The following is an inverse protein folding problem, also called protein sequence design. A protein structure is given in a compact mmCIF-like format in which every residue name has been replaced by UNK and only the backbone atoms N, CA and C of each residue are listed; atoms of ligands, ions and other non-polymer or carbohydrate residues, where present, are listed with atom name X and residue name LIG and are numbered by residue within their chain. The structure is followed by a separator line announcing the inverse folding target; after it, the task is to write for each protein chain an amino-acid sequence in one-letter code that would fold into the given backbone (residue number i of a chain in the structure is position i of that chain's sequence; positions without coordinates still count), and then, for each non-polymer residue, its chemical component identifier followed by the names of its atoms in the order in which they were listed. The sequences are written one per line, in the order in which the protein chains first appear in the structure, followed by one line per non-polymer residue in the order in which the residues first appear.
data_IF_751894739065
#
_entry.id   IF_751894739065
#
_cell.length_a   1.000
_cell.length_b   1.000
_cell.length_c   1.000
_cell.angle_alpha   90.00
_cell.angle_beta   90.00
_cell.angle_gamma   90.00
#
_symmetry.space_group_name_H-M   'P 1'
#
loop_
_entity.id
_entity.type
_entity.pdbx_description
1 polymer ?
#
# COMPACT_ATOMS: atom_id res chain seq x y z
N UNK A 1 3.21 20.27 -2.88
CA UNK A 1 4.75 19.62 -2.78
C UNK A 1 4.59 19.01 -3.94
N UNK A 2 5.94 19.16 -4.65
CA UNK A 2 5.95 18.39 -5.86
C UNK A 2 6.52 16.92 -5.89
N UNK A 3 6.26 15.50 -6.59
CA UNK A 3 6.84 14.46 -6.45
C UNK A 3 8.71 14.28 -6.55
N UNK A 4 8.81 15.70 -7.59
CA UNK A 4 10.58 16.10 -7.34
C UNK A 4 11.08 16.47 -6.05
N UNK A 5 9.98 17.10 -4.89
CA UNK A 5 10.63 17.54 -4.18
C UNK A 5 11.10 16.14 -3.09
N UNK A 6 10.18 14.99 -3.62
CA UNK A 6 9.59 14.06 -2.32
C UNK A 6 10.95 12.90 -2.71
N UNK A 7 11.20 13.29 -3.74
CA UNK A 7 12.74 12.14 -4.29
C UNK A 7 14.31 13.12 -3.72
N UNK A 8 14.11 14.69 -3.68
CA UNK A 8 15.15 15.22 -3.55
C UNK A 8 14.76 15.05 -1.82
N UNK A 9 14.44 14.82 -0.95
CA UNK A 9 14.13 14.13 0.48
C UNK A 9 14.48 12.65 0.47
N UNK A 10 14.39 11.84 -0.30
CA UNK A 10 14.22 10.29 0.34
C UNK A 10 15.32 9.78 -0.29
N UNK A 11 16.30 9.89 -1.74
CA UNK A 11 17.31 9.97 -2.29
C UNK A 11 18.29 10.05 -2.35
N UNK A 12 19.89 9.95 -2.05
CA UNK A 12 21.18 11.01 -2.41
C UNK A 12 21.20 11.36 -3.50
N UNK A 13 22.09 12.65 -3.60
CA UNK A 13 22.02 13.48 -4.97
C UNK A 13 22.32 12.99 -6.03
N UNK A 14 23.58 11.70 -5.75
CA UNK A 14 24.09 10.92 -6.78
C UNK A 14 23.19 9.50 -7.28
N UNK A 15 22.29 9.32 -6.55
CA UNK A 15 21.12 8.17 -7.54
C UNK A 15 20.26 8.89 -8.67
N UNK A 16 19.55 10.31 -7.95
CA UNK A 16 18.58 11.29 -8.44
C UNK A 16 18.62 10.96 -9.99
N UNK A 17 20.29 11.81 -10.34
CA UNK A 17 19.89 12.01 -12.08
C UNK A 17 19.71 10.23 -12.91
N UNK A 18 20.39 9.13 -11.97
CA UNK A 18 20.04 8.37 -12.80
C UNK A 18 18.47 7.31 -12.73
N UNK A 19 18.25 7.95 -11.80
CA UNK A 19 16.54 7.46 -11.25
C UNK A 19 15.90 8.20 -12.04
N UNK A 20 15.78 9.61 -12.53
CA UNK A 20 15.15 10.69 -13.32
C UNK A 20 15.43 10.02 -15.41
N UNK A 21 16.33 9.83 -15.21
CA UNK A 21 16.72 8.79 -16.33
C UNK A 21 15.69 7.95 -17.25
N UNK A 22 15.87 6.86 -16.03
CA UNK A 22 14.73 5.82 -16.08
C UNK A 22 13.66 6.28 -15.80
N UNK A 23 13.07 7.07 -15.51
CA UNK A 23 11.92 7.11 -14.80
C UNK A 23 11.00 7.88 -16.21
N UNK A 24 12.06 8.88 -17.28
CA UNK A 24 11.59 8.83 -17.96
C UNK A 24 11.42 7.30 -19.41
N UNK A 25 12.13 6.66 -18.88
CA UNK A 25 12.19 5.27 -19.96
C UNK A 25 11.00 4.12 -19.84
N UNK A 26 10.90 3.88 -17.90
CA UNK A 26 10.40 3.16 -17.81
C UNK A 26 9.27 3.73 -16.76
N UNK A 27 8.03 3.35 -16.55
CA UNK A 27 7.08 3.84 -16.25
C UNK A 27 6.84 3.63 -14.58
N UNK A 28 6.57 4.43 -13.50
CA UNK A 28 6.80 5.01 -12.39
C UNK A 28 7.06 3.86 -11.21
N UNK A 29 5.88 2.64 -11.65
CA UNK A 29 5.90 1.56 -11.14
C UNK A 29 6.80 0.63 -11.27
N UNK A 30 7.72 0.72 -12.50
CA UNK A 30 8.90 -0.45 -12.45
C UNK A 30 9.72 0.03 -12.35
N UNK A 31 9.82 1.18 -12.14
CA UNK A 31 11.08 2.14 -11.15
C UNK A 31 10.82 1.79 -9.39
N UNK A 32 10.06 1.51 -9.16
CA UNK A 32 9.67 1.71 -7.43
C UNK A 32 9.98 -0.35 -7.58
N UNK A 33 9.38 -1.19 -8.26
CA UNK A 33 9.21 -2.01 -8.24
C UNK A 33 11.02 -2.72 -8.15
N UNK A 34 12.01 -2.26 -9.28
CA UNK A 34 13.44 -2.14 -9.44
C UNK A 34 13.96 -1.32 -8.21
N UNK A 35 13.69 -0.58 -7.43
CA UNK A 35 14.09 0.30 -6.17
C UNK A 35 13.66 -0.66 -5.07
N UNK A 36 13.29 -1.41 -4.93
CA UNK A 36 12.41 -2.36 -3.89
C UNK A 36 13.40 -3.88 -4.39
N UNK A 37 13.43 -4.39 -5.61
CA UNK A 37 14.26 -5.20 -5.46
C UNK A 37 16.01 -5.05 -5.89
N UNK A 38 16.57 -3.84 -5.68
CA UNK A 38 17.44 -3.65 -5.27
C UNK A 38 18.04 -3.23 -3.40
N UNK A 39 17.27 -3.28 -3.11
CA UNK A 39 17.24 -2.70 -1.91
C UNK A 39 16.60 -3.84 -0.28
N UNK A 40 16.50 -4.97 -1.39
CA UNK A 40 15.72 -5.54 -0.59
C UNK A 40 16.24 -7.42 -1.15
N UNK A 41 17.14 -7.07 -2.53
CA UNK A 41 17.90 -8.62 -2.66
C UNK A 41 17.24 -9.70 -3.02
N UNK A 42 16.86 -10.53 -4.12
CA UNK A 42 16.66 -12.32 -3.86
C UNK A 42 16.36 -12.20 -5.37
N UNK A 43 16.97 -12.91 -5.79
CA UNK A 43 17.19 -13.81 -7.11
C UNK A 43 16.04 -15.13 -6.69
N UNK A 44 15.23 -15.01 -7.92
CA UNK A 44 14.47 -16.45 -8.34
C UNK A 44 14.18 -17.34 -6.86
N UNK A 45 12.94 -17.44 -6.90
CA UNK A 45 12.60 -18.99 -6.42
C UNK A 45 10.60 -18.74 -6.70
N UNK A 46 10.59 -19.42 -8.05
CA UNK A 46 9.25 -19.58 -7.60
C UNK A 46 8.47 -21.44 -7.97
N UNK A 47 8.02 -21.70 -7.12
CA UNK A 47 7.04 -22.72 -7.09
C UNK A 47 5.59 -22.84 -7.39
N UNK A 48 5.38 -24.03 -7.87
CA UNK A 48 4.21 -23.73 -8.94
C UNK A 48 2.82 -23.18 -8.18
N UNK A 49 1.45 -23.09 -9.59
CA UNK A 49 0.28 -22.61 -9.09
C UNK A 49 -0.32 -24.47 -8.20
N UNK A 50 -0.86 -23.64 -7.21
CA UNK A 50 -1.99 -24.41 -6.62
C UNK A 50 -3.55 -24.32 -6.45
N UNK A 51 -4.09 -25.32 -7.76
CA UNK A 51 -5.62 -24.58 -7.66
C UNK A 51 -6.16 -24.82 -5.99
N UNK A 52 -6.85 -24.16 -5.50
CA UNK A 52 -7.78 -24.15 -4.26
C UNK A 52 -8.94 -24.31 -4.88
N UNK A 53 -9.74 -25.61 -4.59
CA UNK A 53 -10.78 -26.26 -4.50
C UNK A 53 -11.72 -25.62 -3.66
N UNK A 54 -13.12 -25.17 -3.29
CA UNK A 54 -13.98 -24.62 -2.91
C UNK A 54 -14.70 -25.94 -1.86
N UNK A 55 -14.54 -25.37 -0.36
CA UNK A 55 -15.03 -25.88 0.43
C UNK A 55 -15.17 -25.13 1.77
N UNK A 56 -16.61 -24.36 2.26
CA UNK A 56 -17.04 -23.41 2.86
C UNK A 56 -17.15 -23.83 4.41
N UNK A 57 -16.98 -22.65 5.28
CA UNK A 57 -17.30 -22.84 6.31
C UNK A 57 -17.09 -21.77 7.14
N UNK A 58 -18.58 -21.30 7.96
CA UNK A 58 -18.36 -19.82 9.34
C UNK A 58 -18.41 -18.98 8.83
N UNK A 59 -19.35 -17.64 8.77
CA UNK A 59 -18.81 -16.60 9.00
C UNK A 59 -18.68 -15.76 10.45
N UNK A 60 -17.39 -15.60 10.08
CA UNK A 60 -16.69 -14.57 11.51
C UNK A 60 -17.75 -13.36 11.60
N UNK A 61 -18.80 -13.05 12.78
CA UNK A 61 -18.93 -11.70 13.06
C UNK A 61 -18.30 -10.37 12.89
N UNK A 62 -18.51 -9.38 12.26
CA UNK A 62 -17.47 -8.29 12.38
C UNK A 62 -17.54 -7.21 13.50
N UNK A 63 -17.00 -7.04 14.35
CA UNK A 63 -17.11 -6.17 15.97
C UNK A 63 -17.55 -4.63 15.01
N UNK A 64 -18.62 -4.40 15.46
CA UNK A 64 -19.02 -2.63 15.28
C UNK A 64 -18.20 -1.71 15.50
N UNK A 65 -17.14 -0.74 14.75
CA UNK A 65 -16.29 -0.07 15.81
C UNK A 65 -17.10 1.18 16.34
N UNK A 66 -17.01 1.57 17.27
CA UNK A 66 -17.10 2.58 18.07
C UNK A 66 -16.43 4.01 17.71
N UNK A 67 -16.97 5.17 16.68
CA UNK A 67 -17.23 6.24 17.88
C UNK A 67 -15.84 7.52 17.30
N UNK A 68 -14.79 6.91 16.25
CA UNK A 68 -14.69 8.00 15.56
C UNK A 68 -13.76 7.50 14.17
N UNK A 69 -14.16 8.07 13.57
CA UNK A 69 -13.50 8.52 12.37
C UNK A 69 -11.73 7.97 11.61
N UNK A 70 -11.51 6.62 11.53
CA UNK A 70 -10.34 6.74 11.19
C UNK A 70 -9.30 7.64 10.26
N UNK A 71 -8.20 7.84 10.68
CA UNK A 71 -7.01 8.73 10.20
C UNK A 71 -7.69 8.63 8.48
N UNK A 72 -8.20 7.61 8.16
CA UNK A 72 -8.56 7.72 6.32
C UNK A 72 -10.17 7.71 6.31
N UNK A 73 -10.81 8.43 7.09
CA UNK A 73 -12.34 8.29 6.81
C UNK A 73 -12.89 9.69 5.94
N UNK A 74 -12.28 10.70 5.97
CA UNK A 74 -12.81 11.84 4.98
C UNK A 74 -12.22 11.18 3.55
N UNK A 75 -10.84 10.68 3.22
CA UNK A 75 -10.68 10.20 1.95
C UNK A 75 -11.38 8.95 1.11
N UNK A 76 -12.07 7.88 2.05
CA UNK A 76 -12.77 6.93 1.86
C UNK A 76 -14.28 7.74 1.38
N UNK A 77 -15.02 8.57 2.35
CA UNK A 77 -15.86 9.28 2.09
C UNK A 77 -15.94 10.14 0.75
N UNK A 78 -15.12 10.48 0.20
CA UNK A 78 -14.70 11.08 -0.88
C UNK A 78 -14.32 10.47 -1.98
N UNK A 79 -13.90 9.03 -1.69
CA UNK A 79 -13.81 8.40 -2.60
C UNK A 79 -14.93 7.54 -3.45
N UNK A 80 -16.35 6.90 -2.41
CA UNK A 80 -17.37 7.02 -2.67
C UNK A 80 -18.09 7.82 -2.81
N UNK A 81 -18.14 9.31 -2.82
CA UNK A 81 -18.71 10.29 -3.48
C UNK A 81 -17.88 10.27 -5.40
N UNK A 82 -16.96 9.93 -5.31
CA UNK A 82 -16.56 10.16 -6.52
C UNK A 82 -17.34 8.95 -7.42
N UNK A 83 -17.43 7.72 -6.96
CA UNK A 83 -17.64 6.58 -7.23
C UNK A 83 -19.30 6.94 -7.58
N UNK A 84 -20.24 6.94 -6.67
CA UNK A 84 -21.70 7.57 -6.41
C UNK A 84 -22.01 8.36 -7.60
N UNK A 85 -20.86 9.42 -7.95
CA UNK A 85 -21.46 10.58 -8.99
C UNK A 85 -21.28 10.20 -10.39
N UNK A 86 -20.27 9.13 -10.53
CA UNK A 86 -19.79 8.55 -11.72
C UNK A 86 -20.84 7.41 -12.44
N UNK A 87 -21.21 6.75 -11.36
CA UNK A 87 -22.49 5.44 -10.86
C UNK A 87 -23.86 6.46 -11.59
N UNK A 88 -23.81 7.74 -11.06
CA UNK A 88 -25.12 9.16 -11.33
C UNK A 88 -25.67 9.22 -12.53
N UNK A 89 -24.17 9.75 -13.46
CA UNK A 89 -23.67 9.82 -14.83
C UNK A 89 -24.31 9.02 -15.93
N UNK A 90 -23.74 7.66 -15.54
CA UNK A 90 -24.04 6.35 -15.93
C UNK A 90 -25.56 6.34 -16.20
N UNK A 91 -26.15 6.23 -15.04
CA UNK A 91 -27.79 6.16 -14.70
C UNK A 91 -28.39 7.27 -15.51
N UNK A 92 -27.85 8.44 -15.93
CA UNK A 92 -28.42 9.43 -16.41
C UNK A 92 -27.99 9.63 -18.17
N UNK A 93 -27.16 8.84 -18.28
CA UNK A 93 -27.14 8.26 -19.88
C UNK A 93 -28.35 8.21 -20.49
N UNK A 94 -28.49 8.08 -21.88
CA UNK A 94 -29.86 8.35 -22.95
C UNK A 94 -29.87 6.03 -22.85
N UNK A 95 -30.83 5.47 -22.46
CA UNK A 95 -30.92 3.97 -22.28
C UNK A 95 -30.26 3.86 -23.42
N UNK A 96 -29.83 2.69 -24.64
CA UNK A 96 -28.96 1.74 -25.60
C UNK A 96 -28.05 2.69 -26.08
N UNK A 97 -27.66 3.86 -25.54
CA UNK A 97 -26.47 4.35 -26.73
C UNK A 97 -24.81 4.00 -25.55
N UNK A 98 -24.13 4.10 -26.83
CA UNK A 98 -22.54 4.18 -26.84
C UNK A 98 -22.00 4.68 -25.74
N UNK A 99 -22.76 5.62 -24.85
CA UNK A 99 -21.99 6.68 -23.88
C UNK A 99 -22.22 6.04 -22.79
N UNK A 100 -23.59 5.60 -22.63
CA UNK A 100 -24.32 4.70 -21.26
C UNK A 100 -23.64 3.21 -21.56
N UNK A 101 -23.05 2.52 -22.29
CA UNK A 101 -22.41 1.60 -22.13
C UNK A 101 -20.80 1.61 -21.87
N UNK A 102 -20.29 2.80 -22.31
CA UNK A 102 -18.85 3.06 -22.03
C UNK A 102 -18.98 3.53 -20.30
N UNK A 103 -19.88 4.20 -20.29
CA UNK A 103 -19.97 4.88 -18.79
C UNK A 103 -20.32 3.83 -17.48
N UNK A 104 -21.31 2.94 -17.93
CA UNK A 104 -21.29 1.76 -16.92
C UNK A 104 -19.83 1.37 -17.23
N UNK A 105 -18.92 0.60 -17.76
CA UNK A 105 -17.72 0.09 -17.64
C UNK A 105 -16.59 0.67 -16.84
N UNK A 106 -16.85 2.16 -17.12
CA UNK A 106 -15.85 3.38 -16.52
C UNK A 106 -16.20 2.93 -15.17
N UNK A 107 -17.42 2.81 -14.74
CA UNK A 107 -18.19 3.10 -13.41
C UNK A 107 -17.73 1.55 -12.16
N UNK A 108 -18.13 0.16 -13.16
CA UNK A 108 -17.45 -0.92 -12.83
C UNK A 108 -16.01 -1.09 -12.38
N UNK A 109 -15.23 -0.07 -13.29
CA UNK A 109 -13.56 -0.48 -12.91
C UNK A 109 -13.67 0.93 -11.39
N UNK A 110 -14.04 1.77 -11.43
CA UNK A 110 -13.89 3.15 -10.46
C UNK A 110 -14.44 2.31 -9.14
N UNK A 111 -15.36 1.29 -9.27
CA UNK A 111 -15.95 0.37 -8.39
C UNK A 111 -15.04 -0.36 -7.74
N UNK A 112 -14.22 -1.15 -8.66
CA UNK A 112 -12.70 -1.92 -8.43
C UNK A 112 -11.99 -0.96 -7.94
N UNK A 113 -11.55 0.17 -8.03
CA UNK A 113 -10.22 0.82 -7.69
C UNK A 113 -11.05 1.16 -6.38
N UNK A 114 -12.23 1.99 -6.01
CA UNK A 114 -12.29 2.30 -4.84
C UNK A 114 -12.37 1.26 -3.57
N UNK A 115 -12.53 -0.07 -3.89
CA UNK A 115 -12.38 -0.94 -3.31
C UNK A 115 -11.06 -1.25 -2.99
N UNK A 116 -10.16 -1.16 -3.53
CA UNK A 116 -9.22 -1.69 -3.21
C UNK A 116 -8.40 -0.43 -2.43
N UNK A 117 -8.79 1.02 -2.46
CA UNK A 117 -8.29 1.72 -1.76
C UNK A 117 -9.52 1.75 -0.12
N UNK A 118 -10.42 0.89 0.08
CA UNK A 118 -10.58 0.68 1.60
C UNK A 118 -9.90 -0.80 1.69
N UNK A 119 -9.37 -2.28 1.02
CA UNK A 119 -8.33 -3.08 1.78
C UNK A 119 -6.59 -2.01 1.77
N UNK A 120 -6.14 -1.27 1.01
CA UNK A 120 -5.14 -0.49 2.00
C UNK A 120 -5.55 0.50 2.73
N UNK A 121 -6.61 0.99 2.82
CA UNK A 121 -7.01 1.51 4.32
C UNK A 121 -6.95 0.67 5.72
N UNK A 122 -7.84 -0.71 5.18
CA UNK A 122 -8.26 -1.80 5.94
C UNK A 122 -6.84 -2.30 6.75
N UNK A 123 -5.62 -1.99 5.78
CA UNK A 123 -4.42 -2.91 6.12
C UNK A 123 -3.77 -1.53 6.86
N UNK A 124 -3.65 -0.65 6.84
CA UNK A 124 -3.06 0.53 6.92
C UNK A 124 -3.92 1.04 8.63
N UNK A 125 -5.19 0.35 8.87
CA UNK A 125 -6.11 0.95 9.80
C UNK A 125 -5.73 0.36 11.46
N UNK A 126 -4.87 -0.95 11.46
CA UNK A 126 -5.46 -1.57 12.68
C UNK A 126 -4.99 -0.97 14.22
N UNK A 127 -5.56 0.23 14.52
CA UNK A 127 -5.32 1.03 15.55
C UNK A 127 -4.91 0.25 17.02
N UNK A 128 -5.30 -0.78 17.48
CA UNK A 128 -5.31 -1.38 18.46
C UNK A 128 -3.55 -1.74 18.39
N UNK A 129 -3.27 -2.50 16.95
CA UNK A 129 -1.63 -2.74 16.65
C UNK A 129 -0.88 -1.65 16.69
N UNK A 130 -1.79 -0.36 16.50
CA UNK A 130 -0.58 0.39 15.70
C UNK A 130 -0.23 1.47 17.16
N UNK A 131 -1.26 1.24 18.52
CA UNK A 131 -0.84 1.76 19.66
C UNK A 131 0.30 1.23 20.47
N UNK A 132 0.24 -0.52 20.61
CA UNK A 132 0.43 -1.61 20.76
C UNK A 132 2.30 -1.25 20.22
N UNK A 133 2.66 -0.72 18.95
CA UNK A 133 3.90 -1.13 18.07
C UNK A 133 4.52 0.43 18.61
N UNK A 134 3.66 1.04 18.44
CA UNK A 134 4.06 2.94 18.88
C UNK A 134 4.94 3.01 20.39
N UNK A 135 4.42 2.32 21.00
CA UNK A 135 4.71 2.32 22.74
C UNK A 135 6.02 1.30 22.66
N UNK A 136 5.96 0.10 22.06
CA UNK A 136 7.17 -0.80 21.38
C UNK A 136 8.27 -0.19 20.74
N UNK A 137 7.98 0.76 19.97
CA UNK A 137 8.86 1.66 19.13
C UNK A 137 9.69 2.62 20.28
N UNK A 138 8.90 3.07 21.12
CA UNK A 138 9.84 3.81 21.98
C UNK A 138 10.31 3.06 23.55
N UNK A 139 9.90 1.72 23.74
CA UNK A 139 10.74 1.25 24.76
C UNK A 139 12.11 0.07 24.29
N UNK A 140 11.90 0.34 23.12
CA UNK A 140 13.03 -1.26 22.55
C UNK A 140 14.55 -0.64 22.46
N UNK A 141 14.40 1.01 21.99
CA UNK A 141 15.96 1.22 21.99
C UNK A 141 16.06 1.28 23.21
N UNK A 142 15.76 1.61 23.71
CA UNK A 142 16.13 2.07 25.83
C UNK A 142 16.52 0.52 26.19
N UNK A 143 15.70 -0.63 25.57
CA UNK A 143 16.19 -1.80 26.07
C UNK A 143 17.38 -2.32 25.59
N UNK A 144 17.46 -1.56 24.37
CA UNK A 144 19.08 -2.48 23.25
C UNK A 144 19.68 -1.13 24.17
N UNK A 145 20.08 -0.30 24.39
CA UNK A 145 20.65 0.34 25.22
C UNK A 145 21.27 0.12 26.60
N UNK A 146 20.32 -0.60 27.35
CA UNK A 146 20.89 -1.31 28.57
C UNK A 146 21.31 -2.44 28.41
N UNK A 147 20.74 -2.89 27.33
CA UNK A 147 21.49 -4.81 26.98
C UNK A 147 22.93 -4.60 26.81
N UNK A 148 23.27 -3.75 25.72
CA UNK A 148 24.54 -3.64 25.49
C UNK A 148 25.66 -3.04 27.10
N UNK A 149 24.86 -1.98 27.53
CA UNK A 149 25.97 -1.45 28.42
C UNK A 149 26.06 -2.98 29.52
N UNK A 150 24.94 -4.02 29.50
CA UNK A 150 25.21 -4.87 30.84
C UNK A 150 25.61 -5.95 29.84
N UNK A 151 25.93 -5.68 28.78
CA UNK A 151 26.46 -6.86 27.99
C UNK A 151 28.64 -6.61 28.33
N UNK A 152 28.72 -4.75 27.72
CA UNK A 152 29.83 -4.78 28.12
C UNK A 152 30.63 -4.54 29.60
N UNK A 153 29.67 -4.87 30.45
CA UNK A 153 29.81 -5.00 31.87
C UNK A 153 30.07 -6.51 32.79
N UNK A 154 29.66 -7.46 31.62
CA UNK A 154 29.56 -8.85 32.07
C UNK A 154 30.89 -9.45 31.83
N UNK A 155 31.41 -10.21 32.69
CA UNK A 155 32.36 -10.95 32.75
C UNK A 155 32.38 -12.25 32.31
N UNK A 156 31.19 -12.73 32.96
CA UNK A 156 30.99 -14.13 33.02
C UNK A 156 30.36 -14.95 31.76
N UNK A 157 30.99 -15.71 30.89
CA UNK A 157 30.70 -16.12 29.70
C UNK A 157 29.60 -16.62 29.33
N UNK A 158 28.82 -17.29 29.99
CA UNK A 158 27.50 -17.52 29.88
C UNK A 158 26.03 -16.59 30.11
N UNK A 159 26.30 -15.34 31.31
CA UNK A 159 25.82 -13.93 30.96
C UNK A 159 26.09 -13.37 29.56
N UNK A 160 27.50 -13.49 29.04
CA UNK A 160 28.14 -12.74 27.93
C UNK A 160 26.81 -13.56 26.83
N UNK A 161 26.43 -14.91 26.85
CA UNK A 161 25.78 -15.04 25.45
C UNK A 161 24.35 -15.02 25.55
N UNK A 162 24.01 -15.52 26.86
CA UNK A 162 22.46 -14.99 26.97
C UNK A 162 22.01 -13.25 26.87
N UNK A 163 23.50 -12.70 27.20
CA UNK A 163 22.44 -11.06 26.39
C UNK A 163 23.09 -10.87 25.14
N UNK A 164 23.86 -11.37 24.44
CA UNK A 164 23.61 -11.60 23.02
C UNK A 164 22.75 -11.94 22.29
N UNK A 165 22.37 -13.14 22.90
CA UNK A 165 21.16 -13.88 22.24
C UNK A 165 19.67 -12.87 22.32
N UNK A 166 19.98 -12.44 23.55
CA UNK A 166 18.20 -11.35 24.09
C UNK A 166 18.56 -10.11 23.28
N UNK A 167 20.14 -9.12 23.04
CA UNK A 167 20.08 -8.27 22.31
C UNK A 167 19.59 -8.44 20.63
N UNK A 168 20.30 -9.64 19.94
CA UNK A 168 20.05 -9.84 18.55
C UNK A 168 18.54 -9.96 18.67
N UNK A 169 17.66 -10.36 19.88
CA UNK A 169 16.41 -10.74 19.70
C UNK A 169 15.54 -9.04 19.49
N UNK A 170 15.86 -7.84 20.04
CA UNK A 170 15.89 -6.86 20.14
C UNK A 170 16.10 -6.17 19.11
N UNK A 171 17.06 -6.33 18.35
CA UNK A 171 17.57 -5.56 17.30
C UNK A 171 16.82 -5.82 16.11
N UNK A 172 16.57 -7.34 15.62
CA UNK A 172 15.67 -7.65 15.14
C UNK A 172 14.12 -7.01 15.24
N UNK A 173 13.41 -7.27 16.62
CA UNK A 173 12.46 -6.39 16.82
C UNK A 173 12.15 -4.95 16.10
N UNK A 174 13.27 -4.35 16.64
CA UNK A 174 13.41 -3.02 16.67
C UNK A 174 13.51 -2.84 14.57
N UNK A 175 13.86 -3.67 13.77
CA UNK A 175 13.85 -3.81 12.47
C UNK A 175 12.30 -4.14 12.46
N UNK A 176 11.62 -4.76 12.88
CA UNK A 176 10.54 -5.26 12.33
C UNK A 176 9.57 -3.95 12.45
N UNK A 177 9.74 -3.27 13.45
CA UNK A 177 8.79 -2.74 14.21
C UNK A 177 9.16 -0.78 13.30
N UNK A 178 10.24 -0.69 12.66
CA UNK A 178 10.53 0.16 11.79
C UNK A 178 10.02 -0.07 10.31
N UNK A 179 10.34 -1.38 9.47
CA UNK A 179 9.29 -1.56 8.50
C UNK A 179 8.12 -1.79 8.53
N UNK A 180 7.39 -2.04 9.69
CA UNK A 180 6.13 -1.80 9.74
C UNK A 180 5.71 -0.27 10.02
N UNK A 181 6.47 0.97 10.38
CA UNK A 181 5.95 2.28 10.42
C UNK A 181 6.64 2.60 9.21
N UNK A 182 7.14 2.26 8.14
CA UNK A 182 7.04 2.57 6.77
C UNK A 182 6.24 2.51 5.81
N UNK A 183 5.95 0.84 6.05
CA UNK A 183 4.93 0.50 5.50
C UNK A 183 3.40 1.28 5.47
N UNK A 184 2.93 1.52 7.00
CA UNK A 184 2.40 2.73 7.25
C UNK A 184 2.00 4.13 6.34
N UNK A 185 3.31 4.23 6.87
CA UNK A 185 3.44 5.67 5.98
C UNK A 185 3.17 5.81 4.18
N UNK A 186 4.04 4.49 3.87
CA UNK A 186 3.45 4.39 2.72
C UNK A 186 2.23 4.04 2.16
N UNK A 187 1.34 2.92 2.82
CA UNK A 187 -0.01 2.41 2.50
C UNK A 187 -0.79 4.19 2.48
N UNK A 188 -0.45 4.91 3.67
CA UNK A 188 -1.43 6.43 3.67
C UNK A 188 -0.91 7.09 2.37
N UNK A 189 0.36 7.61 2.30
CA UNK A 189 0.88 8.16 0.33
C UNK A 189 -0.21 7.13 -0.54
N UNK A 190 0.22 6.12 -0.57
CA UNK A 190 -0.57 5.47 -1.99
C UNK A 190 -2.28 5.61 -1.92
N UNK A 191 -2.99 5.84 -0.46
CA UNK A 191 -4.74 5.89 -0.57
C UNK A 191 -4.57 7.29 -0.61
N UNK A 192 -3.52 8.24 -0.43
CA UNK A 192 -3.68 9.83 -0.98
C UNK A 192 -3.42 9.94 -2.18
N UNK A 193 -2.56 9.41 -2.77
CA UNK A 193 -2.22 9.76 -4.12
C UNK A 193 -3.41 8.92 -5.21
N UNK A 194 -3.60 7.69 -4.68
CA UNK A 194 -4.82 7.12 -5.91
C UNK A 194 -6.04 7.80 -5.40
N UNK A 195 -6.48 8.16 -4.31
CA UNK A 195 -7.37 9.22 -4.58
C UNK A 195 -7.53 10.53 -5.09
N UNK A 196 -6.50 10.87 -5.22
CA UNK A 196 -6.38 12.31 -6.16
C UNK A 196 -6.54 12.12 -7.25
N UNK A 197 -5.67 11.27 -7.87
CA UNK A 197 -6.04 10.57 -9.68
C UNK A 197 -7.41 9.91 -9.51
N UNK A 198 -8.26 9.70 -8.71
CA UNK A 198 -9.75 9.26 -8.98
C UNK A 198 -10.58 10.76 -8.96
N UNK A 199 -9.85 11.31 -8.42
CA UNK A 199 -10.62 13.09 -8.98
C UNK A 199 -10.63 13.63 -10.03
N UNK A 200 -9.08 13.70 -10.61
CA UNK A 200 -8.86 13.69 -11.64
C UNK A 200 -9.72 13.44 -12.58
N UNK A 201 -9.74 12.16 -12.74
CA UNK A 201 -11.06 10.86 -13.41
C UNK A 201 -12.36 11.62 -13.61
N UNK A 202 -12.80 11.55 -12.39
CA UNK A 202 -13.84 12.35 -11.74
C UNK A 202 -14.04 13.38 -12.83
N UNK A 203 -13.20 14.64 -12.58
CA UNK A 203 -13.00 16.01 -13.40
C UNK A 203 -13.12 15.74 -15.10
N UNK A 204 -12.38 15.28 -15.53
CA UNK A 204 -12.44 14.78 -16.63
C UNK A 204 -13.54 13.78 -17.60
N UNK A 205 -14.37 12.87 -16.66
CA UNK A 205 -15.85 12.42 -16.94
C UNK A 205 -17.04 13.53 -16.62
N UNK A 206 -16.64 14.40 -15.86
CA UNK A 206 -17.63 15.35 -15.50
C UNK A 206 -17.75 16.44 -16.85
N UNK A 207 -15.82 16.68 -17.77
CA UNK A 207 -16.09 17.75 -18.58
C UNK A 207 -16.24 17.41 -19.69
N UNK A 208 -17.33 15.81 -20.04
CA UNK A 208 -17.58 15.46 -21.05
C UNK A 208 -16.23 15.34 -22.36
N UNK A 209 -15.38 15.47 -21.61
CA UNK A 209 -14.16 15.49 -22.71
C UNK A 209 -13.70 14.17 -23.51
N UNK A 210 -14.28 13.13 -22.62
CA UNK A 210 -14.25 11.83 -22.75
C UNK A 210 -14.87 11.01 -24.13
N UNK A 211 -15.88 11.65 -24.00
CA UNK A 211 -16.83 11.64 -25.25
C UNK A 211 -16.84 11.87 -26.41
N UNK A 212 -16.16 13.07 -26.92
CA UNK A 212 -15.92 13.85 -28.24
C UNK A 212 -14.88 12.85 -28.95
N UNK A 213 -14.62 11.83 -28.68
CA UNK A 213 -13.59 10.92 -29.90
C UNK A 213 -13.20 9.49 -28.67
N UNK A 214 -13.47 8.45 -29.88
CA UNK A 214 -13.36 6.94 -29.06
C UNK A 214 -11.78 6.59 -28.63
N UNK A 215 -10.58 7.37 -28.68
CA UNK A 215 -9.51 7.45 -28.54
C UNK A 215 -9.36 8.07 -26.98
N UNK A 216 -10.34 9.16 -26.60
CA UNK A 216 -10.23 9.54 -25.54
C UNK A 216 -10.59 8.65 -25.12
N UNK A 217 -11.74 8.01 -24.74
CA UNK A 217 -12.30 7.20 -24.32
C UNK A 217 -11.55 5.57 -23.87
N UNK A 218 -10.43 5.45 -25.01
CA UNK A 218 -9.74 4.13 -24.77
C UNK A 218 -8.71 5.07 -23.65
N UNK A 219 -8.20 6.10 -23.88
CA UNK A 219 -6.76 6.43 -23.32
C UNK A 219 -7.45 6.07 -21.33
N UNK A 220 -8.79 6.78 -21.58
CA UNK A 220 -8.97 7.03 -20.20
C UNK A 220 -9.63 5.59 -19.64
N UNK A 221 -10.17 4.60 -20.11
CA UNK A 221 -10.17 3.04 -19.77
C UNK A 221 -8.75 2.32 -19.40
N UNK A 222 -7.49 2.68 -20.22
CA UNK A 222 -6.72 2.38 -20.19
C UNK A 222 -5.97 2.45 -19.10
N UNK A 223 -5.75 3.67 -18.50
CA UNK A 223 -5.49 4.85 -17.75
C UNK A 223 -5.87 3.94 -15.94
N UNK A 224 -7.72 4.14 -15.82
CA UNK A 224 -8.42 3.34 -15.18
C UNK A 224 -7.69 1.79 -14.82
N UNK A 225 -7.59 1.37 -15.88
CA UNK A 225 -7.11 -0.60 -15.58
C UNK A 225 -6.00 -0.55 -15.42
N UNK A 226 -5.31 0.76 -15.64
CA UNK A 226 -3.77 0.23 -15.33
C UNK A 226 -3.70 0.87 -13.76
N UNK A 227 -4.03 1.90 -13.12
CA UNK A 227 -4.30 2.47 -11.84
C UNK A 227 -4.61 0.76 -11.13
N UNK A 228 -5.83 -0.13 -11.43
CA UNK A 228 -6.53 -0.95 -11.13
C UNK A 228 -5.86 -1.96 -10.64
N UNK A 229 -4.85 -2.77 -11.63
CA UNK A 229 -4.21 -3.22 -11.56
C UNK A 229 -3.02 -2.80 -10.93
N UNK A 230 -2.06 -1.74 -10.79
CA UNK A 230 -1.23 -1.37 -9.71
C UNK A 230 -1.72 -1.58 -8.31
N UNK A 231 -2.59 -0.99 -8.01
CA UNK A 231 -3.23 -1.27 -6.49
C UNK A 231 -3.33 -2.41 -6.23
N UNK A 232 -3.74 -3.68 -6.96
CA UNK A 232 -3.84 -4.76 -7.08
C UNK A 232 -2.30 -5.37 -6.59
N UNK A 233 -1.41 -5.34 -7.39
CA UNK A 233 0.14 -5.31 -7.09
C UNK A 233 0.49 -5.02 -5.68
N UNK A 234 -0.02 -3.55 -5.48
CA UNK A 234 0.60 -3.18 -4.03
C UNK A 234 0.04 -3.88 -2.96
N UNK A 235 -1.41 -4.40 -3.04
CA UNK A 235 -2.17 -4.87 -2.05
C UNK A 235 -1.75 -6.43 -2.03
N UNK A 236 -1.38 -7.39 -3.21
CA UNK A 236 -0.49 -8.36 -2.71
C UNK A 236 0.53 -8.45 -2.54
N UNK A 237 2.09 -6.94 -2.54
CA UNK A 237 3.01 -6.86 -1.71
C UNK A 237 2.63 -6.50 -0.58
N UNK A 238 1.84 -6.08 -0.01
CA UNK A 238 1.57 -5.40 1.62
C UNK A 238 1.36 -7.22 2.24
N UNK A 239 0.27 -7.70 1.83
CA UNK A 239 0.22 -8.90 2.09
C UNK A 239 1.22 -9.99 2.39
N UNK A 240 2.21 -9.85 1.20
CA UNK A 240 3.63 -10.48 1.64
C UNK A 240 4.40 -9.96 2.73
N UNK A 241 4.53 -8.60 2.63
CA UNK A 241 5.20 -8.10 4.26
C UNK A 241 4.65 -8.44 5.23
N UNK A 242 3.38 -8.44 5.49
CA UNK A 242 2.35 -8.97 6.37
C UNK A 242 2.39 -10.24 7.02
N UNK A 243 2.53 -11.26 6.20
CA UNK A 243 2.95 -12.78 6.05
C UNK A 243 4.45 -12.86 6.75
N UNK A 244 4.26 -13.47 8.24
CA UNK A 244 5.32 -13.84 9.43
C UNK A 244 5.73 -14.84 8.37
N UNK A 245 7.03 -14.67 7.97
CA UNK A 245 7.92 -15.88 6.65
C UNK A 245 7.95 -16.74 8.04
N UNK A 246 6.92 -17.86 7.58
CA UNK A 246 6.96 -19.08 8.38
C UNK A 246 8.46 -19.28 9.21
N UNK A 247 8.56 -19.59 10.31
CA UNK A 247 9.50 -19.95 11.65
C UNK A 247 9.86 -21.18 11.04
N UNK A 248 10.62 -21.54 9.83
CA UNK A 248 11.18 -22.76 9.64
C UNK A 248 12.54 -23.42 10.67
N UNK A 249 12.05 -23.67 11.62
CA UNK A 249 12.84 -24.34 12.82
C UNK A 249 12.86 -25.21 11.97
N UNK A 250 14.51 -25.25 11.95
CA UNK A 250 15.44 -26.48 11.85
C UNK A 250 16.74 -26.37 12.72
#
# INVERSE_FOLDING_TARGET
MDFDDIIKVLVPKSTRKKLKKELKKKGLGTILIELFRALFGGEKSRPAARTVTNRGGTAVPIPKSSGKPGPFADELRQAHTYQANIAAMAQSATPDTMERIRLEQLNGRVADWVHMIEEIVAHAQNQQEDRLLAEERQRVPAAIERLEKQLAAADDPVLQQKLERTLANRRRQMEQLEVAARNRQLAALKVENTLAQLGIIYSQLRSGSFMSQSNSYERLSAEINEEVLALGDYLEALDELSSPAAYTVD
#
